data_IF_129893510265
#
_entry.id   IF_129893510265
#
_cell.length_a   1.000
_cell.length_b   1.000
_cell.length_c   1.000
_cell.angle_alpha   90.00
_cell.angle_beta   90.00
_cell.angle_gamma   90.00
#
_symmetry.space_group_name_H-M   'P 1'
#
loop_
_entity.id
_entity.type
_entity.pdbx_description
1 polymer ?
#
# COMPACT_ATOMS: atom_id res chain seq x y z
N UNK A 1 -2.38 0.91 30.52
CA UNK A 1 -1.08 1.37 29.97
C UNK A 1 -0.03 0.68 29.22
N UNK A 2 0.02 -0.39 29.26
CA UNK A 2 0.22 -1.54 28.49
C UNK A 2 -0.05 -1.85 27.13
N UNK A 3 -1.52 -1.60 27.27
CA UNK A 3 -2.35 -1.94 25.34
C UNK A 3 -2.06 -0.50 24.99
N UNK A 4 -2.00 0.42 25.80
CA UNK A 4 -1.85 1.92 25.09
C UNK A 4 -0.41 2.01 23.89
N UNK A 5 0.44 1.19 25.04
CA UNK A 5 2.19 1.25 24.24
C UNK A 5 1.72 0.01 22.88
N UNK A 6 0.95 -0.82 23.08
CA UNK A 6 1.11 -2.24 22.19
C UNK A 6 0.17 -1.60 20.86
N UNK A 7 -0.87 -0.56 21.28
CA UNK A 7 -1.79 0.09 19.91
C UNK A 7 -0.70 1.22 19.34
N UNK A 8 -0.03 2.07 20.03
CA UNK A 8 0.99 2.85 19.61
C UNK A 8 2.20 1.60 18.66
N UNK A 9 2.65 0.67 19.10
CA UNK A 9 3.65 0.04 18.28
C UNK A 9 3.23 -0.61 16.99
N UNK A 10 1.74 -0.56 16.52
CA UNK A 10 1.40 -1.33 15.24
C UNK A 10 1.60 0.10 14.60
N UNK A 11 1.55 1.27 15.30
CA UNK A 11 1.54 2.54 14.09
C UNK A 11 2.72 2.47 13.91
N UNK A 12 3.86 2.30 14.24
CA UNK A 12 5.16 2.60 14.47
C UNK A 12 5.77 2.64 12.73
N UNK A 13 6.40 3.38 12.36
CA UNK A 13 6.84 3.56 10.88
C UNK A 13 8.14 2.93 11.49
N UNK A 14 8.69 1.77 10.89
CA UNK A 14 9.50 0.73 11.43
C UNK A 14 11.09 1.45 11.15
N UNK A 15 11.82 1.96 12.44
CA UNK A 15 13.05 2.37 11.94
C UNK A 15 14.25 1.36 12.78
N UNK A 16 15.09 1.05 12.61
CA UNK A 16 16.01 0.10 13.05
C UNK A 16 17.17 0.99 13.69
N UNK A 17 17.98 0.63 14.80
CA UNK A 17 18.86 1.02 15.20
C UNK A 17 19.47 1.88 14.56
N UNK A 18 19.85 3.48 14.90
CA UNK A 18 20.48 4.15 13.98
C UNK A 18 19.20 4.91 12.93
N UNK A 19 18.48 5.05 12.64
CA UNK A 19 17.39 5.49 12.55
C UNK A 19 17.20 5.38 10.82
N UNK A 20 17.61 4.73 10.11
CA UNK A 20 17.50 4.09 8.93
C UNK A 20 15.70 3.26 8.78
N UNK A 21 15.24 3.66 8.17
CA UNK A 21 13.59 2.52 7.89
C UNK A 21 14.06 0.78 7.45
N UNK A 22 13.73 -0.05 7.72
CA UNK A 22 13.26 -1.11 7.66
C UNK A 22 12.06 -1.38 6.72
N UNK A 23 12.81 -1.65 5.40
CA UNK A 23 11.95 -1.66 4.20
C UNK A 23 11.19 -3.38 4.29
N UNK A 24 11.84 -4.14 4.80
CA UNK A 24 11.14 -5.75 5.17
C UNK A 24 10.30 -5.60 6.18
N UNK A 25 10.40 -5.13 7.12
CA UNK A 25 9.35 -4.84 8.37
C UNK A 25 8.27 -4.02 7.52
N UNK A 26 8.36 -2.74 7.12
CA UNK A 26 7.67 -2.12 6.65
C UNK A 26 7.09 -2.77 5.82
N UNK A 27 7.23 -3.40 4.83
CA UNK A 27 6.61 -4.21 3.76
C UNK A 27 5.40 -5.06 4.68
N UNK A 28 5.94 -5.69 5.45
CA UNK A 28 5.38 -7.52 6.14
C UNK A 28 4.35 -5.86 7.24
N UNK A 29 4.26 -5.10 7.57
CA UNK A 29 3.69 -4.10 8.91
C UNK A 29 2.47 -3.49 7.59
N UNK A 30 2.72 -2.98 6.27
CA UNK A 30 1.72 -2.62 5.70
C UNK A 30 0.92 -3.63 4.83
N UNK A 31 1.38 -4.89 4.78
CA UNK A 31 0.72 -5.79 4.41
C UNK A 31 -0.36 -6.15 5.41
N UNK A 32 0.68 -6.56 6.64
CA UNK A 32 -0.70 -6.99 7.98
C UNK A 32 -1.75 -6.10 8.55
N UNK A 33 -1.48 -4.63 8.41
CA UNK A 33 -2.68 -3.53 8.28
C UNK A 33 -3.65 -3.83 7.22
N UNK A 34 -3.85 -3.80 5.88
CA UNK A 34 -4.26 -4.10 4.96
C UNK A 34 -5.39 -5.66 5.37
N UNK A 35 -4.93 -6.41 5.91
CA UNK A 35 -5.34 -7.59 5.90
C UNK A 35 -6.71 -7.73 6.45
N UNK A 36 -6.98 -7.06 8.25
CA UNK A 36 -8.48 -6.42 8.40
C UNK A 36 -9.16 -5.92 7.96
N UNK A 37 -9.03 -4.61 6.58
CA UNK A 37 -9.86 -4.37 5.87
C UNK A 37 -10.42 -5.09 4.80
N UNK A 38 -9.40 -5.56 4.46
CA UNK A 38 -10.21 -7.12 2.82
C UNK A 38 -11.11 -7.69 3.57
N UNK A 39 -10.88 -8.15 4.92
CA UNK A 39 -11.46 -9.30 5.72
C UNK A 39 -12.70 -8.68 5.75
N UNK A 40 -12.91 -7.03 6.05
CA UNK A 40 -14.62 -6.34 6.59
C UNK A 40 -15.04 -6.31 5.25
N UNK A 41 -14.29 -5.80 4.10
CA UNK A 41 -14.71 -5.77 2.57
C UNK A 41 -15.64 -6.68 2.20
N UNK A 42 -14.68 -7.86 2.01
CA UNK A 42 -15.68 -9.05 1.91
C UNK A 42 -16.73 -9.66 3.08
N UNK A 43 -16.33 -9.38 4.12
CA UNK A 43 -17.98 -9.77 5.05
C UNK A 43 -18.91 -8.95 5.01
N UNK A 44 -19.20 -7.84 4.49
CA UNK A 44 -20.02 -6.88 4.06
C UNK A 44 -20.75 -7.04 2.57
N UNK A 45 -19.86 -8.06 1.84
CA UNK A 45 -20.28 -8.46 0.82
C UNK A 45 -19.84 -7.59 -0.68
N UNK A 46 -18.63 -7.22 -0.40
CA UNK A 46 -17.88 -6.58 -1.62
C UNK A 46 -17.28 -7.89 -2.10
N UNK A 47 -17.91 -8.32 -2.66
CA UNK A 47 -17.72 -9.59 -3.89
C UNK A 47 -18.43 -9.62 -5.39
N UNK A 48 -17.86 -10.60 -6.07
CA UNK A 48 -18.80 -9.92 -7.56
C UNK A 48 -20.27 -10.30 -7.81
N UNK A 49 -20.85 -11.02 -6.95
CA UNK A 49 -22.04 -11.68 -6.69
C UNK A 49 -23.04 -10.70 -6.65
N UNK A 50 -22.56 -10.11 -5.45
CA UNK A 50 -23.48 -8.46 -4.71
C UNK A 50 -23.40 -7.55 -5.46
N UNK A 51 -21.73 -7.12 -5.98
CA UNK A 51 -21.30 -5.50 -6.61
C UNK A 51 -20.68 -6.23 -7.89
N UNK A 52 -20.89 -5.00 -8.60
CA UNK A 52 -20.33 -5.23 -9.72
C UNK A 52 -18.31 -5.19 -9.91
N UNK A 53 -18.29 -6.10 -10.57
CA UNK A 53 -16.43 -6.25 -10.75
C UNK A 53 -16.17 -4.93 -10.66
N UNK A 54 -16.22 -4.25 -11.39
CA UNK A 54 -15.84 -2.61 -11.33
C UNK A 54 -15.81 -1.75 -10.02
N UNK A 55 -16.90 -2.15 -9.19
CA UNK A 55 -17.42 -1.61 -8.21
C UNK A 55 -16.21 -2.54 -7.11
N UNK A 56 -16.33 -3.56 -6.64
CA UNK A 56 -15.19 -3.94 -6.37
C UNK A 56 -13.70 -3.71 -6.57
N UNK A 57 -13.23 -3.22 -7.73
CA UNK A 57 -11.94 -3.14 -7.53
C UNK A 57 -11.65 -1.79 -7.45
N UNK A 58 -12.78 -0.73 -7.41
CA UNK A 58 -12.34 0.62 -7.18
C UNK A 58 -12.58 0.67 -5.09
N UNK A 59 -13.37 -0.40 -4.45
CA UNK A 59 -13.03 -0.21 -3.00
C UNK A 59 -11.43 -0.39 -2.70
N UNK A 60 -11.26 -2.06 -3.68
CA UNK A 60 -9.64 -2.41 -3.55
C UNK A 60 -9.08 -1.28 -3.53
N UNK A 61 -9.19 -0.09 -4.41
CA UNK A 61 -8.18 0.77 -4.73
C UNK A 61 -7.89 1.64 -4.19
N UNK A 62 -9.32 2.50 -3.55
CA UNK A 62 -9.35 3.60 -2.48
C UNK A 62 -9.04 3.39 -0.85
N UNK A 63 -9.39 2.16 -0.56
CA UNK A 63 -9.61 1.62 0.84
C UNK A 63 -8.72 0.85 0.88
N UNK A 64 -8.09 -0.10 0.60
CA UNK A 64 -7.28 -1.20 0.82
C UNK A 64 -5.87 -0.71 0.15
N UNK A 65 -5.49 -0.63 -0.80
CA UNK A 65 -4.45 -0.05 -1.66
C UNK A 65 -3.61 0.79 -1.35
N UNK A 66 -3.88 1.80 -0.80
CA UNK A 66 -3.21 2.99 0.27
C UNK A 66 -2.66 2.47 1.64
N UNK A 67 -3.16 1.69 2.18
CA UNK A 67 -3.00 0.55 3.21
C UNK A 67 -1.49 0.19 3.12
N UNK A 68 -1.22 -0.42 1.84
CA UNK A 68 -0.45 -0.99 1.32
C UNK A 68 1.11 0.12 1.05
N UNK A 69 0.33 0.93 0.67
CA UNK A 69 1.48 2.32 0.25
C UNK A 69 2.08 3.11 0.63
N UNK A 70 1.13 3.27 1.95
CA UNK A 70 2.31 4.15 3.15
C UNK A 70 3.26 3.99 2.95
N UNK A 71 4.44 5.04 3.15
CA UNK A 71 5.71 4.86 3.55
C UNK A 71 6.42 4.20 2.69
N UNK A 72 6.18 3.54 1.50
CA UNK A 72 6.76 3.48 0.16
C UNK A 72 7.18 4.66 -0.71
N UNK A 73 7.03 5.45 -0.60
CA UNK A 73 7.20 6.59 -1.54
C UNK A 73 8.51 7.20 -0.82
N UNK A 74 8.73 7.03 0.19
CA UNK A 74 10.54 7.54 1.44
C UNK A 74 11.20 6.09 1.30
N UNK A 75 10.88 5.14 0.94
CA UNK A 75 11.76 3.85 0.87
C UNK A 75 12.40 3.63 -0.29
N UNK A 76 13.55 2.82 -0.05
CA UNK A 76 14.01 2.38 -1.32
C UNK A 76 14.37 0.67 -1.38
N UNK A 77 12.90 -0.02 -1.84
CA UNK A 77 12.68 -1.31 -1.84
C UNK A 77 13.28 -2.37 -3.00
N UNK A 78 14.19 -2.92 -2.11
CA UNK A 78 14.52 -4.21 -3.41
C UNK A 78 13.47 -4.85 -4.04
N UNK A 79 14.17 -5.99 -4.61
CA UNK A 79 13.37 -7.01 -5.68
C UNK A 79 12.53 -7.87 -5.04
N UNK A 80 12.68 -8.58 -3.76
CA UNK A 80 12.41 -9.52 -3.37
C UNK A 80 11.01 -8.32 -2.39
N UNK A 81 11.30 -7.60 -1.77
CA UNK A 81 10.23 -6.57 -1.32
C UNK A 81 9.05 -6.22 -2.07
N UNK A 82 9.48 -5.88 -3.27
CA UNK A 82 8.66 -5.61 -4.49
C UNK A 82 7.88 -6.64 -4.97
N UNK A 83 8.31 -7.75 -4.96
CA UNK A 83 7.53 -9.37 -5.24
C UNK A 83 6.95 -9.67 -4.28
N UNK A 84 7.08 -9.36 -2.74
CA UNK A 84 6.07 -9.77 -1.75
C UNK A 84 4.74 -8.78 -1.54
N UNK A 85 4.91 -7.44 -2.16
CA UNK A 85 3.96 -6.42 -2.43
C UNK A 85 3.12 -6.75 -3.65
N UNK A 86 3.93 -7.26 -4.38
CA UNK A 86 2.75 -7.58 -5.69
C UNK A 86 2.25 -9.12 -5.60
N UNK A 87 2.73 -10.26 -4.76
CA UNK A 87 2.13 -11.15 -3.73
C UNK A 87 0.58 -10.95 -3.38
N UNK A 88 1.00 -9.88 -2.41
CA UNK A 88 -0.06 -9.23 -1.62
C UNK A 88 -1.41 -8.87 -2.42
N UNK A 89 -1.00 -7.89 -2.76
CA UNK A 89 -1.89 -7.03 -4.20
C UNK A 89 -2.93 -8.13 -4.88
N UNK A 90 -2.20 -9.52 -5.35
CA UNK A 90 -2.80 -10.33 -6.38
C UNK A 90 -3.99 -11.40 -5.03
N UNK A 91 -3.30 -11.81 -3.79
CA UNK A 91 -4.02 -12.03 -2.83
C UNK A 91 -5.13 -11.37 -2.68
N UNK A 92 -5.26 -9.97 -2.25
CA UNK A 92 -6.70 -9.10 -2.32
C UNK A 92 -7.36 -9.35 -3.10
N UNK A 93 -6.99 -8.87 -4.27
CA UNK A 93 -7.52 -9.22 -5.65
C UNK A 93 -8.91 -10.24 -5.75
N UNK A 94 -7.65 -11.15 -5.21
CA UNK A 94 -8.70 -12.68 -5.63
C UNK A 94 -9.95 -12.41 -4.45
N UNK A 95 -9.34 -12.46 -3.36
CA UNK A 95 -9.83 -12.11 -2.10
C UNK A 95 -11.03 -11.45 -2.43
N UNK A 96 -10.67 -9.86 -2.68
CA UNK A 96 -12.31 -9.24 -2.88
C UNK A 96 -13.22 -9.80 -4.13
N UNK A 97 -12.35 -10.54 -5.37
CA UNK A 97 -13.23 -10.92 -6.31
C UNK A 97 -14.13 -12.30 -6.12
N UNK A 98 -13.79 -12.79 -4.62
CA UNK A 98 -14.21 -14.49 -4.33
C UNK A 98 -13.81 -15.19 -5.32
N UNK A 99 -12.86 -15.22 -5.81
CA UNK A 99 -11.87 -16.05 -6.51
C UNK A 99 -11.31 -17.25 -6.19
N UNK A 100 -11.01 -18.18 -6.28
CA UNK A 100 -9.96 -19.44 -5.78
C UNK A 100 -8.90 -18.86 -6.12
N UNK A 101 -7.75 -19.40 -5.18
CA UNK A 101 -6.28 -19.37 -5.24
C UNK A 101 -5.96 -19.61 -6.50
N UNK A 102 -6.10 -19.94 -7.61
CA UNK A 102 -5.45 -20.63 -8.65
C UNK A 102 -5.99 -18.88 -9.70
N UNK A 103 -6.79 -18.45 -9.82
CA UNK A 103 -7.84 -17.79 -10.52
C UNK A 103 -7.11 -16.59 -10.96
N UNK A 104 -6.78 -16.45 -12.41
CA UNK A 104 -5.37 -15.03 -13.08
C UNK A 104 -5.93 -13.42 -12.28
N UNK A 105 -5.43 -13.12 -11.81
CA UNK A 105 -5.43 -11.44 -11.18
C UNK A 105 -5.12 -10.49 -12.27
N UNK A 106 -4.78 -11.26 -13.28
CA UNK A 106 -4.20 -9.95 -14.46
C UNK A 106 -5.16 -8.77 -15.15
N UNK A 107 -6.56 -9.43 -15.81
CA UNK A 107 -7.62 -8.96 -16.03
C UNK A 107 -8.06 -7.62 -15.42
N UNK A 108 -7.78 -7.93 -13.13
CA UNK A 108 -8.93 -7.86 -12.56
C UNK A 108 -8.03 -5.78 -12.30
N UNK A 109 -7.26 -6.36 -12.27
CA UNK A 109 -6.52 -4.15 -12.30
C UNK A 109 -6.73 -3.70 -13.22
N UNK A 110 -6.98 -3.95 -14.29
CA UNK A 110 -7.37 -3.10 -15.66
C UNK A 110 -7.92 -2.28 -15.60
N UNK A 111 -9.84 -3.54 -15.11
CA UNK A 111 -10.71 -2.58 -14.80
C UNK A 111 -11.17 -1.68 -13.83
N UNK A 112 -9.60 -1.63 -13.08
CA UNK A 112 -10.52 0.05 -12.03
C UNK A 112 -8.84 1.02 -12.32
N UNK A 113 -8.04 0.58 -13.96
CA UNK A 113 -6.73 1.24 -14.00
C UNK A 113 -5.66 0.68 -12.97
N UNK A 114 -5.38 -0.12 -12.41
CA UNK A 114 -4.81 -0.17 -11.29
C UNK A 114 -2.99 -0.78 -11.40
N UNK A 115 -2.14 -0.10 -12.00
CA UNK A 115 -1.13 0.19 -11.79
C UNK A 115 -0.62 -1.29 -11.15
N UNK A 116 0.37 -2.10 -11.48
CA UNK A 116 1.55 -3.07 -10.88
C UNK A 116 2.07 -1.94 -9.76
N UNK A 117 2.51 -2.96 -8.97
CA UNK A 117 3.35 -2.53 -7.28
C UNK A 117 4.66 -2.06 -8.11
N UNK A 118 5.21 -2.47 -8.99
CA UNK A 118 6.11 -2.21 -9.94
C UNK A 118 5.99 -0.29 -10.34
N UNK A 119 5.38 -0.35 -11.08
CA UNK A 119 4.78 1.19 -11.93
C UNK A 119 4.26 2.33 -10.43
N UNK A 120 3.69 1.13 -9.65
CA UNK A 120 2.93 2.41 -9.03
C UNK A 120 4.11 3.38 -7.73
N UNK A 121 4.56 2.21 -7.36
CA UNK A 121 5.78 2.73 -6.13
C UNK A 121 6.84 3.64 -7.23
N UNK A 122 7.40 3.50 -8.55
CA UNK A 122 7.82 4.48 -9.28
C UNK A 122 7.56 5.87 -9.36
N UNK A 123 6.12 5.38 -9.70
CA UNK A 123 4.83 7.08 -9.81
C UNK A 123 5.38 7.58 -7.93
N UNK A 124 4.65 6.98 -7.24
CA UNK A 124 5.00 7.09 -5.82
C UNK A 124 6.21 8.25 -5.32
N UNK A 125 7.45 7.65 -5.39
CA UNK A 125 8.93 8.01 -5.07
C UNK A 125 9.15 9.07 -6.49
N UNK A 126 8.80 9.26 -7.04
CA UNK A 126 8.44 10.42 -8.07
C UNK A 126 7.82 11.40 -7.87
N UNK A 127 6.67 11.33 -7.53
CA UNK A 127 5.62 12.30 -6.66
C UNK A 127 6.02 12.69 -5.72
N UNK A 128 6.79 12.24 -4.81
CA UNK A 128 7.47 12.79 -3.47
C UNK A 128 8.65 13.31 -3.96
N UNK A 129 9.51 13.27 -4.97
CA UNK A 129 10.08 13.79 -5.41
C UNK A 129 10.24 15.16 -5.98
N UNK A 130 9.42 15.18 -7.04
CA UNK A 130 8.88 16.61 -7.31
C UNK A 130 7.95 17.47 -6.61
N UNK A 131 6.81 16.85 -5.45
CA UNK A 131 6.20 17.42 -4.66
C UNK A 131 6.78 18.81 -4.16
N UNK A 132 7.74 18.55 -3.51
CA UNK A 132 8.50 19.95 -3.23
C UNK A 132 8.30 21.12 -4.10
N UNK A 133 9.20 20.66 -5.47
CA UNK A 133 9.58 21.61 -6.09
C UNK A 133 7.89 22.43 -7.12
N UNK A 134 6.72 21.85 -6.59
CA UNK A 134 5.81 22.58 -6.95
C UNK A 134 4.68 23.26 -5.49
N UNK A 135 5.52 23.47 -3.73
CA UNK A 135 5.10 23.81 -3.22
C UNK A 135 6.13 25.30 -3.25
N UNK A 136 5.63 26.57 -1.88
CA UNK A 136 6.28 27.67 -2.21
C UNK A 136 7.26 27.25 -1.27
N UNK A 137 8.26 28.27 -1.24
CA UNK A 137 9.55 28.16 -0.87
C UNK A 137 9.60 28.24 0.58
N UNK A 138 8.50 28.89 1.39
CA UNK A 138 8.34 28.59 2.49
C UNK A 138 7.60 27.65 3.18
N UNK A 139 7.64 26.76 2.82
CA UNK A 139 6.96 25.48 3.21
C UNK A 139 8.04 24.55 3.65
N UNK A 140 7.88 23.58 4.90
CA UNK A 140 9.03 23.18 5.66
C UNK A 140 9.67 21.71 4.60
N UNK A 141 8.57 21.29 3.78
CA UNK A 141 9.02 20.47 3.00
C UNK A 141 10.34 21.01 1.71
N UNK A 142 10.03 21.90 0.96
CA UNK A 142 11.26 22.86 0.60
C UNK A 142 12.46 22.82 0.67
N UNK A 143 12.33 23.44 2.33
CA UNK A 143 13.31 23.86 3.15
C UNK A 143 14.44 22.36 3.43
N UNK A 144 13.56 21.36 2.97
CA UNK A 144 14.15 19.83 2.89
C UNK A 144 15.07 19.41 1.90
N UNK A 145 15.00 20.22 0.56
CA UNK A 145 15.42 19.83 -0.68
C UNK A 145 16.43 19.36 -0.10
N UNK A 146 17.38 20.54 -0.24
CA UNK A 146 19.29 20.39 0.55
C UNK A 146 19.33 19.19 1.02
N UNK A 147 18.49 18.94 1.65
CA UNK A 147 19.22 17.56 2.46
C UNK A 147 18.92 16.04 2.14
N UNK A 148 17.94 16.27 0.96
CA UNK A 148 17.35 14.84 0.21
C UNK A 148 18.15 14.49 -0.72
#
# INVERSE_FOLDING_TARGET
MVDLLRKCEEHRISFKPGGHLDPEKLVQSNIFKAMPTINVLSSIGVNPSEFSKFLCSRFYAQIVRPQMEYDIAINCLNHIQLKTLEEAQDKYIRKIYGGPRKTSTKVMPHLAKLHTMKGRIATLQAQFLFHPLSLPEDTPLYRLIPHI
#
